data_IF_605030000429
#
_entry.id   IF_605030000429
#
_cell.length_a   1.000
_cell.length_b   1.000
_cell.length_c   1.000
_cell.angle_alpha   90.00
_cell.angle_beta   90.00
_cell.angle_gamma   90.00
#
_symmetry.space_group_name_H-M   'P 1'
#
loop_
_entity.id
_entity.type
_entity.pdbx_description
1 polymer ?
#
# COMPACT_ATOMS: atom_id res chain seq x y z
N UNK A 1 6.60 21.18 25.03
CA UNK A 1 7.49 20.22 24.62
C UNK A 1 6.58 20.17 22.78
N UNK A 2 7.63 20.17 21.99
CA UNK A 2 7.20 20.45 20.51
C UNK A 2 7.57 19.20 19.89
N UNK A 3 6.12 18.82 19.50
CA UNK A 3 6.67 17.26 18.53
C UNK A 3 6.88 17.52 17.57
N UNK A 4 7.73 16.83 17.15
CA UNK A 4 8.67 17.03 15.35
C UNK A 4 7.65 16.29 15.11
N UNK A 5 7.06 16.97 13.81
CA UNK A 5 6.25 16.40 13.21
C UNK A 5 7.18 15.62 11.78
N UNK A 6 7.69 14.63 12.21
CA UNK A 6 8.39 13.55 11.55
C UNK A 6 8.03 13.41 9.96
N UNK A 7 7.66 14.44 8.94
CA UNK A 7 7.64 13.92 7.31
C UNK A 7 8.08 12.80 6.44
N UNK A 8 7.29 11.70 6.73
CA UNK A 8 7.54 10.64 5.82
C UNK A 8 7.37 10.79 4.48
N UNK A 9 7.99 10.90 3.53
CA UNK A 9 8.82 10.68 2.50
C UNK A 9 8.19 9.31 1.99
N UNK A 10 6.71 9.50 1.44
CA UNK A 10 6.33 8.11 0.71
C UNK A 10 6.70 8.52 -0.77
N UNK A 11 7.66 7.37 -1.39
CA UNK A 11 8.05 7.16 -2.95
C UNK A 11 7.03 6.14 -2.93
N UNK A 12 6.27 6.42 -4.00
CA UNK A 12 5.32 6.30 -5.27
C UNK A 12 6.06 6.15 -6.72
N UNK A 13 6.82 4.84 -6.64
CA UNK A 13 7.28 4.68 -8.45
C UNK A 13 6.28 3.55 -8.73
N UNK A 14 5.56 4.37 -9.91
CA UNK A 14 5.00 3.30 -10.69
C UNK A 14 3.66 4.16 -11.61
N UNK A 15 3.81 4.00 -12.85
CA UNK A 15 3.07 4.30 -14.37
C UNK A 15 1.62 3.32 -13.88
N UNK A 16 0.67 3.26 -12.83
CA UNK A 16 -0.55 2.57 -12.93
C UNK A 16 -0.99 2.90 -13.52
N UNK A 17 -1.56 3.20 -14.74
CA UNK A 17 -2.75 3.67 -15.07
C UNK A 17 -4.24 3.23 -14.43
N UNK A 18 -5.04 2.84 -13.29
CA UNK A 18 -5.61 2.52 -12.88
C UNK A 18 -7.16 2.53 -13.54
N UNK A 19 -7.65 1.32 -13.71
CA UNK A 19 -8.20 1.20 -14.97
C UNK A 19 -9.59 1.22 -14.74
N UNK A 20 -10.01 1.24 -12.88
CA UNK A 20 -11.12 1.94 -12.38
C UNK A 20 -11.33 3.70 -11.99
N UNK A 21 -10.21 4.60 -12.68
CA UNK A 21 -10.05 6.11 -12.67
C UNK A 21 -11.15 6.15 -13.84
N UNK A 22 -11.22 5.05 -14.85
CA UNK A 22 -12.23 5.54 -15.76
C UNK A 22 -13.69 5.75 -15.32
N UNK A 23 -14.58 5.38 -14.29
CA UNK A 23 -15.30 6.28 -13.60
C UNK A 23 -14.88 8.07 -13.55
N UNK A 24 -15.22 8.35 -14.31
CA UNK A 24 -14.56 10.07 -14.63
C UNK A 24 -14.08 10.81 -13.24
N UNK A 25 -13.27 12.08 -13.06
CA UNK A 25 -13.33 12.21 -12.26
C UNK A 25 -14.98 12.87 -12.01
N UNK A 26 -15.11 12.90 -10.52
CA UNK A 26 -16.47 13.60 -9.87
C UNK A 26 -15.71 14.98 -10.09
N UNK A 27 -16.24 15.90 -11.05
CA UNK A 27 -15.89 17.43 -10.78
C UNK A 27 -16.82 17.98 -9.17
N UNK A 28 -17.23 17.45 -8.32
CA UNK A 28 -17.79 17.79 -7.73
C UNK A 28 -17.59 17.98 -6.31
N UNK A 29 -15.88 18.19 -6.26
CA UNK A 29 -15.32 17.57 -5.37
C UNK A 29 -14.25 17.87 -4.87
N UNK A 30 -13.97 19.52 -3.56
CA UNK A 30 -12.58 20.08 -3.08
C UNK A 30 -11.90 18.72 -2.66
N UNK A 31 -11.65 17.69 -3.10
CA UNK A 31 -11.14 16.35 -2.55
C UNK A 31 -9.42 16.76 -2.94
N UNK A 32 -8.77 16.72 -2.16
CA UNK A 32 -7.22 16.35 -1.96
C UNK A 32 -6.64 15.26 -2.48
N UNK A 33 -7.55 14.07 -3.30
CA UNK A 33 -7.34 12.95 -2.97
C UNK A 33 -8.05 12.56 -4.61
N UNK A 34 -7.38 10.96 -5.19
CA UNK A 34 -8.21 10.58 -6.33
C UNK A 34 -8.96 9.10 -5.37
N UNK A 35 -10.47 9.32 -5.95
CA UNK A 35 -11.16 8.03 -5.14
C UNK A 35 -11.24 7.30 -5.72
N UNK A 36 -11.67 6.01 -5.52
CA UNK A 36 -11.53 4.81 -5.55
C UNK A 36 -12.93 4.42 -5.68
N UNK A 37 -13.19 4.20 -7.25
CA UNK A 37 -15.13 4.37 -7.31
C UNK A 37 -15.79 5.60 -6.88
N UNK A 38 -17.14 5.85 -7.38
CA UNK A 38 -18.18 6.77 -7.03
C UNK A 38 -17.63 7.32 -5.40
N UNK A 39 -18.20 6.14 -4.68
CA UNK A 39 -18.35 6.20 -3.10
C UNK A 39 -16.89 6.24 -2.36
N UNK A 40 -16.03 6.24 -3.19
CA UNK A 40 -14.31 5.96 -2.30
C UNK A 40 -14.47 4.64 -1.91
N UNK A 41 -14.96 3.77 -2.04
CA UNK A 41 -15.61 2.41 -1.15
C UNK A 41 -15.16 1.54 -1.58
N UNK A 42 -14.64 1.17 -3.55
CA UNK A 42 -14.80 0.11 -4.21
C UNK A 42 -13.64 -0.78 -3.35
N UNK A 43 -12.30 -0.61 -2.89
CA UNK A 43 -11.28 -1.31 -2.08
C UNK A 43 -11.86 -2.10 -0.99
N UNK A 44 -12.50 -1.74 -0.28
CA UNK A 44 -13.44 -2.07 0.34
C UNK A 44 -14.52 -3.62 0.19
N UNK A 45 -15.58 -2.88 -0.54
CA UNK A 45 -15.78 -3.96 -1.82
C UNK A 45 -14.94 -4.73 -2.32
N UNK A 46 -13.90 -4.74 -2.81
CA UNK A 46 -13.04 -5.91 -3.63
C UNK A 46 -12.48 -6.86 -1.88
N UNK A 47 -12.07 -5.92 -0.83
CA UNK A 47 -11.33 -6.89 -0.02
C UNK A 47 -12.72 -7.67 0.91
N UNK A 48 -13.79 -7.22 0.62
CA UNK A 48 -14.86 -7.87 1.18
C UNK A 48 -15.48 -9.14 0.29
N UNK A 49 -15.84 -9.15 -1.12
CA UNK A 49 -15.67 -9.87 -1.97
C UNK A 49 -14.37 -11.38 -1.87
N UNK A 50 -13.17 -10.51 -1.72
CA UNK A 50 -12.12 -11.73 -1.23
C UNK A 50 -12.18 -12.27 -0.20
N UNK A 51 -12.92 -12.01 1.16
CA UNK A 51 -13.26 -12.46 2.13
C UNK A 51 -14.54 -13.68 1.91
N UNK A 52 -15.30 -13.33 1.62
CA UNK A 52 -17.14 -14.15 1.00
C UNK A 52 -16.36 -15.41 0.15
N UNK A 53 -15.65 -14.95 -0.81
CA UNK A 53 -15.40 -16.44 -1.89
C UNK A 53 -13.75 -16.83 -1.41
N UNK A 54 -13.96 -17.85 -0.88
CA UNK A 54 -12.22 -18.90 -0.47
C UNK A 54 -11.66 -19.31 -2.14
N UNK A 55 -12.43 -19.32 -2.71
CA UNK A 55 -11.71 -20.04 -4.08
C UNK A 55 -11.32 -18.96 -4.83
N UNK A 56 -12.03 -17.54 -4.89
CA UNK A 56 -11.02 -16.35 -5.53
C UNK A 56 -10.09 -16.00 -4.32
N UNK A 57 -10.06 -16.20 -3.07
CA UNK A 57 -9.25 -15.45 -2.07
C UNK A 57 -7.59 -16.65 -2.25
N UNK A 58 -8.09 -18.07 -2.37
CA UNK A 58 -7.08 -18.89 -2.58
C UNK A 58 -6.49 -18.64 -3.96
N UNK A 59 -6.82 -18.65 -4.80
CA UNK A 59 -6.32 -17.93 -6.12
C UNK A 59 -5.31 -16.57 -5.94
N UNK A 60 -5.80 -15.83 -5.60
CA UNK A 60 -5.08 -14.50 -5.56
C UNK A 60 -3.86 -14.78 -4.59
N UNK A 61 -4.36 -15.58 -3.31
CA UNK A 61 -2.83 -15.94 -2.25
C UNK A 61 -2.00 -16.87 -3.10
N UNK A 62 -2.24 -17.71 -3.84
CA UNK A 62 -1.22 -18.56 -4.65
C UNK A 62 -0.77 -17.73 -5.69
N UNK A 63 -1.61 -16.85 -5.99
CA UNK A 63 -0.19 -16.02 -7.33
C UNK A 63 0.70 -15.08 -6.37
N UNK A 64 -0.02 -14.99 -5.46
CA UNK A 64 1.30 -13.83 -4.49
C UNK A 64 2.42 -14.85 -4.04
N UNK A 65 2.12 -16.23 -3.60
CA UNK A 65 3.24 -16.73 -3.57
C UNK A 65 4.24 -17.07 -4.11
N UNK A 66 3.16 -17.10 -5.49
CA UNK A 66 4.09 -17.25 -6.61
C UNK A 66 5.13 -16.67 -7.46
N UNK A 67 4.74 -15.28 -6.77
CA UNK A 67 5.15 -13.90 -7.26
C UNK A 67 6.43 -13.49 -6.31
N UNK A 68 6.22 -13.96 -5.11
CA UNK A 68 7.04 -13.84 -4.14
C UNK A 68 8.52 -15.01 -3.95
N UNK A 69 7.60 -16.27 -4.56
CA UNK A 69 8.79 -17.04 -4.54
C UNK A 69 9.35 -17.87 -3.59
N UNK A 70 10.42 -18.18 -3.52
CA UNK A 70 11.54 -18.47 -2.28
C UNK A 70 12.19 -17.22 -1.48
N UNK A 71 11.81 -16.46 -2.19
CA UNK A 71 12.68 -14.68 -1.35
C UNK A 71 13.45 -14.03 -1.92
N UNK A 72 14.67 -13.96 -1.54
CA UNK A 72 15.75 -13.09 -2.20
C UNK A 72 17.00 -13.93 -1.88
N UNK A 73 18.26 -13.88 -2.94
CA UNK A 73 19.30 -14.29 -2.94
C UNK A 73 20.20 -12.89 -2.65
N UNK A 74 20.65 -12.55 -1.94
CA UNK A 74 22.19 -11.59 -1.47
C UNK A 74 23.41 -11.99 -1.54
N UNK A 75 24.00 -11.19 -2.60
CA UNK A 75 25.89 -11.40 -2.29
C UNK A 75 26.01 -11.55 -0.62
N UNK A 76 26.82 -12.25 -0.28
CA UNK A 76 26.93 -12.52 1.23
C UNK A 76 28.28 -11.11 1.84
N UNK A 77 29.18 -10.79 0.47
CA UNK A 77 29.67 -9.38 1.05
C UNK A 77 28.61 -8.09 1.27
N UNK A 78 27.47 -8.08 0.40
CA UNK A 78 26.42 -7.37 0.84
C UNK A 78 25.64 -7.54 1.98
N UNK A 79 26.26 -7.32 3.13
CA UNK A 79 26.04 -7.39 4.60
C UNK A 79 24.41 -6.84 4.89
N UNK A 80 24.33 -4.98 4.45
CA UNK A 80 23.30 -4.68 4.74
C UNK A 80 21.99 -5.21 4.24
N UNK A 81 22.21 -5.28 2.90
CA UNK A 81 20.59 -5.94 1.94
C UNK A 81 20.80 -6.91 2.31
N UNK A 82 21.51 -8.05 2.68
CA UNK A 82 20.88 -9.24 3.21
C UNK A 82 20.44 -9.22 4.60
N UNK A 83 21.09 -8.55 5.25
CA UNK A 83 20.31 -8.33 6.63
C UNK A 83 18.93 -7.48 6.51
N UNK A 84 18.02 -6.56 5.62
CA UNK A 84 17.30 -5.94 4.89
C UNK A 84 16.52 -7.45 4.35
N UNK A 85 16.78 -8.22 3.84
CA UNK A 85 16.26 -9.97 3.16
C UNK A 85 15.59 -10.30 4.09
N UNK A 86 16.31 -10.64 5.30
CA UNK A 86 16.58 -11.10 6.22
C UNK A 86 15.01 -10.55 7.16
N UNK A 87 15.32 -9.13 7.47
CA UNK A 87 14.23 -8.59 8.71
C UNK A 87 14.18 -6.73 7.95
N UNK A 88 13.63 -6.66 7.02
CA UNK A 88 13.51 -5.21 6.81
C UNK A 88 12.45 -4.35 6.97
N UNK A 89 12.19 -4.36 8.57
CA UNK A 89 11.67 -3.81 9.40
C UNK A 89 11.71 -3.93 10.75
N UNK A 90 11.30 -3.43 11.61
CA UNK A 90 10.68 -3.02 13.20
C UNK A 90 10.13 -4.37 13.62
N UNK A 91 9.47 -4.93 12.85
CA UNK A 91 7.82 -5.92 13.47
C UNK A 91 8.80 -7.43 12.67
N UNK A 92 10.20 -7.11 12.25
CA UNK A 92 10.54 -8.90 12.24
C UNK A 92 10.59 -9.50 10.47
N UNK A 93 9.58 -8.76 9.80
CA UNK A 93 8.98 -9.16 8.49
C UNK A 93 10.40 -9.38 7.90
N UNK A 94 10.60 -10.61 6.57
CA UNK A 94 11.11 -10.43 5.74
C UNK A 94 10.98 -9.73 4.61
N UNK A 95 11.83 -9.14 3.83
CA UNK A 95 11.36 -8.74 2.20
C UNK A 95 10.72 -9.60 1.85
N UNK A 96 10.81 -10.85 1.81
CA UNK A 96 9.80 -11.84 0.84
C UNK A 96 8.01 -11.96 1.70
N UNK A 97 8.13 -11.69 2.80
CA UNK A 97 6.74 -11.58 3.58
C UNK A 97 6.37 -10.14 3.12
N UNK A 98 7.03 -8.77 2.87
CA UNK A 98 6.41 -8.08 2.27
C UNK A 98 6.17 -8.20 1.18
N UNK A 99 7.05 -8.26 0.12
CA UNK A 99 6.79 -8.64 -1.32
C UNK A 99 5.57 -9.38 -1.11
N UNK A 100 4.97 -10.29 -0.62
CA UNK A 100 4.11 -11.24 -0.87
C UNK A 100 2.57 -10.17 -0.23
N UNK A 101 3.16 -10.01 0.65
CA UNK A 101 1.27 -8.65 0.93
C UNK A 101 1.38 -7.28 -0.12
N UNK A 102 2.27 -7.27 -1.09
CA UNK A 102 2.50 -6.64 -2.19
C UNK A 102 1.89 -6.98 -3.28
N UNK A 103 2.04 -8.62 -3.61
CA UNK A 103 1.36 -9.18 -4.88
C UNK A 103 0.18 -9.60 -4.95
N UNK A 104 -0.12 -9.54 -3.62
CA UNK A 104 -1.16 -10.20 -2.90
C UNK A 104 -2.32 -8.68 -3.10
N UNK A 105 -2.08 -7.61 -2.50
CA UNK A 105 -2.46 -6.25 -2.76
C UNK A 105 -2.72 -5.53 -4.38
N UNK A 106 -1.62 -6.27 -5.41
CA UNK A 106 -1.71 -5.73 -6.41
C UNK A 106 -2.59 -6.50 -7.04
N UNK A 107 -2.75 -7.62 -6.90
CA UNK A 107 -3.87 -8.59 -7.58
C UNK A 107 -5.06 -8.61 -7.39
N UNK A 108 -5.32 -8.17 -5.72
CA UNK A 108 -6.64 -7.84 -5.39
C UNK A 108 -7.20 -6.46 -5.81
N UNK A 109 -6.68 -5.44 -5.81
CA UNK A 109 -6.50 -3.96 -5.75
C UNK A 109 -6.09 -3.37 -7.32
N UNK A 110 -5.37 -4.14 -7.68
CA UNK A 110 -4.26 -3.55 -8.88
C UNK A 110 -3.45 -2.62 -8.66
N UNK A 111 -3.15 -2.19 -7.34
CA UNK A 111 -2.35 -1.59 -6.66
C UNK A 111 -1.71 -2.10 -5.17
N UNK A 112 -0.32 -1.30 -5.18
CA UNK A 112 0.10 -1.91 -3.97
C UNK A 112 1.15 -0.71 -3.08
N UNK A 113 1.33 -0.54 -2.10
CA UNK A 113 2.10 0.79 -1.66
C UNK A 113 3.20 -0.05 -0.77
N UNK A 114 4.45 0.19 -1.16
CA UNK A 114 5.47 0.34 -0.13
C UNK A 114 5.85 1.32 0.39
N UNK A 115 6.13 1.56 2.03
CA UNK A 115 6.47 2.52 2.74
C UNK A 115 7.88 2.01 2.80
N UNK A 116 9.29 3.28 2.66
CA UNK A 116 10.27 2.68 2.33
C UNK A 116 10.58 4.33 4.00
N UNK A 117 10.77 3.83 4.74
CA UNK A 117 11.34 4.75 6.13
C UNK A 117 12.71 4.49 6.32
N UNK A 118 13.41 5.74 6.72
CA UNK A 118 15.01 5.98 6.85
C UNK A 118 15.20 6.32 8.18
N UNK A 119 16.44 5.85 8.98
CA UNK A 119 16.72 6.82 10.31
C UNK A 119 16.95 8.10 9.54
N UNK A 120 17.09 9.15 10.73
CA UNK A 120 17.35 10.76 10.64
C UNK A 120 18.84 10.53 10.28
N UNK A 121 19.81 9.69 10.44
CA UNK A 121 20.87 9.23 10.07
C UNK A 121 21.61 8.81 8.76
N UNK A 122 20.57 8.65 8.29
CA UNK A 122 20.29 7.64 6.69
C UNK A 122 21.24 6.66 7.75
N UNK A 123 21.49 5.63 8.07
CA UNK A 123 22.25 4.61 8.55
C UNK A 123 21.16 3.42 8.48
N UNK A 124 19.75 3.35 8.73
CA UNK A 124 18.92 2.07 8.27
C UNK A 124 17.93 2.48 7.69
N UNK A 125 17.38 1.35 7.11
CA UNK A 125 16.24 0.98 5.97
C UNK A 125 15.34 0.04 6.32
N UNK A 126 14.16 0.68 6.64
CA UNK A 126 12.90 -0.01 6.91
C UNK A 126 11.96 0.12 5.84
N UNK A 127 11.32 -1.12 5.46
CA UNK A 127 10.45 -1.09 4.41
C UNK A 127 8.82 -1.85 5.33
N UNK A 128 7.93 -1.27 5.26
CA UNK A 128 6.52 -1.77 4.91
C UNK A 128 5.86 -1.71 4.20
N UNK A 129 5.14 -2.62 4.02
CA UNK A 129 3.60 -2.82 3.58
C UNK A 129 2.75 -1.90 3.73
N UNK A 130 1.95 -1.04 3.49
CA UNK A 130 0.98 -0.55 3.40
C UNK A 130 -0.55 -1.03 2.98
N UNK A 131 -1.58 -1.33 3.49
CA UNK A 131 -2.81 -2.37 3.07
C UNK A 131 -3.17 -1.18 2.04
N UNK A 132 -3.18 -1.19 0.47
CA UNK A 132 -3.64 -0.47 -0.49
C UNK A 132 -5.50 -0.27 0.02
N UNK A 133 -5.85 -1.10 0.77
CA UNK A 133 -7.78 -0.66 1.04
C UNK A 133 -7.65 1.01 1.51
N UNK A 134 -6.51 0.91 2.41
CA UNK A 134 -6.07 2.05 3.36
C UNK A 134 -5.73 3.47 2.81
N UNK A 135 -5.00 3.41 1.27
CA UNK A 135 -4.10 4.22 1.02
C UNK A 135 -5.15 4.70 0.14
N UNK A 136 -4.88 6.33 -0.46
CA UNK A 136 -5.36 6.92 -1.31
C UNK A 136 -4.37 7.75 -1.97
N UNK A 137 -4.33 8.29 -3.24
CA UNK A 137 -2.91 9.11 -3.95
C UNK A 137 -3.65 10.54 -4.06
N UNK A 138 -3.10 11.29 -3.51
CA UNK A 138 -3.69 12.56 -3.68
C UNK A 138 -3.73 13.04 -5.04
N UNK A 139 -4.80 14.28 -5.15
CA UNK A 139 -4.16 14.78 -6.55
C UNK A 139 -3.10 15.08 -7.55
N UNK A 140 -2.35 15.93 -6.42
CA UNK A 140 -1.21 15.98 -6.73
C UNK A 140 0.35 14.86 -7.08
N UNK A 141 0.09 13.65 -7.05
CA UNK A 141 0.07 12.48 -7.44
C UNK A 141 1.85 12.24 -6.40
N UNK A 142 1.77 12.72 -5.53
CA UNK A 142 2.85 13.55 -4.45
C UNK A 142 2.96 13.05 -3.38
N UNK A 143 1.99 12.46 -2.63
CA UNK A 143 1.52 12.13 -1.49
C UNK A 143 0.57 10.96 -1.41
N UNK A 144 0.49 10.25 -0.51
CA UNK A 144 -0.36 8.76 -0.23
C UNK A 144 -1.38 9.36 0.98
N UNK A 145 -2.63 9.45 1.26
CA UNK A 145 -3.18 9.41 1.94
C UNK A 145 -3.29 8.11 2.72
N UNK A 146 -3.16 7.95 4.31
CA UNK A 146 -3.43 6.78 4.62
C UNK A 146 -4.83 7.05 5.64
N UNK A 147 -5.69 6.26 5.91
CA UNK A 147 -7.01 6.09 6.65
C UNK A 147 -7.20 4.55 7.01
N UNK A 148 -7.85 4.68 8.08
CA UNK A 148 -8.30 3.47 8.74
C UNK A 148 -9.44 2.76 8.56
N UNK A 149 -9.97 4.06 8.34
CA UNK A 149 -11.88 3.81 8.17
C UNK A 149 -12.14 4.75 6.64
N UNK A 150 -12.17 4.52 5.64
CA UNK A 150 -12.70 5.61 4.72
C UNK A 150 -13.85 5.88 4.78
N UNK A 151 -15.03 4.72 5.16
CA UNK A 151 -16.52 4.36 5.39
C UNK A 151 -17.09 5.55 6.42
N UNK A 152 -16.25 5.74 7.52
CA UNK A 152 -16.36 6.56 8.56
C UNK A 152 -16.01 8.24 8.05
N UNK A 153 -14.78 8.12 7.22
CA UNK A 153 -14.35 9.06 6.19
C UNK A 153 -15.50 10.15 5.55
N UNK A 154 -16.14 9.18 4.50
CA UNK A 154 -16.65 9.54 3.91
C UNK A 154 -17.70 9.97 4.09
N UNK A 155 -18.57 9.44 5.43
CA UNK A 155 -19.71 9.64 5.97
C UNK A 155 -19.68 10.86 6.65
N UNK A 156 -18.69 10.84 7.09
CA UNK A 156 -18.48 12.36 7.94
C UNK A 156 -18.62 13.92 6.82
N UNK A 157 -17.60 13.53 5.69
CA UNK A 157 -17.52 15.04 4.51
C UNK A 157 -19.27 14.73 4.14
N UNK A 158 -19.82 14.07 3.86
CA UNK A 158 -21.01 14.24 3.59
C UNK A 158 -22.14 15.12 4.08
N UNK A 159 -21.79 15.45 5.42
CA UNK A 159 -22.75 16.01 6.52
C UNK A 159 -22.31 17.52 7.03
N UNK A 160 -20.87 17.58 5.79
CA UNK A 160 -19.88 18.93 6.46
C UNK A 160 -20.35 19.76 4.79
#
# INVERSE_FOLDING_TARGET
MKTKNTSRNLYVRGNTVNPFAAAGPDKAGNERYWRWGSDNLFPNALALMSRRSPTHRRIINDKADYISGKGFTCDPERRTLAAIAERANGAGESLRVILNKLAFDKSLFGNAFLEIATDPDETSLSLFHQDASRCRVARDGTHILLHHDWTAFTLQQAKS
#
